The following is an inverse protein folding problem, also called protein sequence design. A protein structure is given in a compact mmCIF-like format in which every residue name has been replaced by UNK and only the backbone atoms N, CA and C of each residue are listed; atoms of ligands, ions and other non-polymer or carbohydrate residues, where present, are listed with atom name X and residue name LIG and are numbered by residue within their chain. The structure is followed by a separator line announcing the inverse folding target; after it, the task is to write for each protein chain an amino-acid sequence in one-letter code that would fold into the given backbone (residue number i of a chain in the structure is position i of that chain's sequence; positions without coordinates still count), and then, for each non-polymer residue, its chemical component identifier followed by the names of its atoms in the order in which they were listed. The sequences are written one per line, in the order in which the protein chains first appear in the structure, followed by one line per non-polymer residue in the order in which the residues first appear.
data_IF_944007075849
#
_entry.id   IF_944007075849
#
_cell.length_a   1.000
_cell.length_b   1.000
_cell.length_c   1.000
_cell.angle_alpha   90.00
_cell.angle_beta   90.00
_cell.angle_gamma   90.00
#
_symmetry.space_group_name_H-M   'P 1'
#
loop_
_entity.id
_entity.type
_entity.pdbx_description
1 polymer ?
#
# COMPACT_ATOMS: atom_id res chain seq x y z
N UNK A 1 23.65 33.07 -15.64
CA UNK A 1 24.57 32.11 -15.72
C UNK A 1 24.07 30.67 -14.41
N UNK A 2 24.38 31.27 -13.17
CA UNK A 2 24.02 30.46 -12.07
C UNK A 2 23.13 29.49 -11.89
N UNK A 3 21.67 30.15 -12.26
CA UNK A 3 20.46 30.03 -12.36
C UNK A 3 20.43 28.33 -13.13
N UNK A 4 20.89 28.87 -14.21
CA UNK A 4 21.22 27.48 -15.32
C UNK A 4 22.08 26.76 -14.85
N UNK A 5 23.22 26.96 -14.41
CA UNK A 5 24.06 25.72 -14.10
C UNK A 5 23.42 25.23 -12.50
N UNK A 6 22.92 25.43 -11.77
CA UNK A 6 22.38 24.95 -10.98
C UNK A 6 21.07 23.98 -11.51
N UNK A 7 20.01 24.38 -12.38
CA UNK A 7 18.99 23.30 -13.18
C UNK A 7 19.71 22.65 -14.29
N UNK A 8 20.67 22.39 -14.75
CA UNK A 8 21.63 21.08 -14.93
C UNK A 8 21.67 20.97 -14.18
N UNK A 9 22.90 20.78 -12.96
CA UNK A 9 23.22 19.98 -11.60
C UNK A 9 22.29 19.69 -11.18
N UNK A 10 20.54 19.95 -11.08
CA UNK A 10 19.88 19.10 -10.41
C UNK A 10 19.05 18.30 -11.35
N UNK A 11 19.28 18.78 -12.79
CA UNK A 11 18.64 17.36 -13.88
C UNK A 11 19.55 15.77 -13.96
N UNK A 12 20.72 16.66 -13.62
CA UNK A 12 21.82 15.51 -13.24
C UNK A 12 21.97 14.75 -12.08
N UNK A 13 21.79 15.36 -11.07
CA UNK A 13 21.30 14.25 -9.82
C UNK A 13 19.83 13.32 -10.04
N UNK A 14 19.15 14.21 -10.64
CA UNK A 14 17.71 13.47 -10.66
C UNK A 14 17.88 11.98 -11.59
N UNK A 15 18.53 11.96 -13.08
CA UNK A 15 18.65 11.23 -13.76
C UNK A 15 19.77 9.87 -13.13
N UNK A 16 21.11 10.69 -12.14
CA UNK A 16 21.76 9.55 -11.55
C UNK A 16 20.74 8.50 -10.62
N UNK A 17 19.92 9.51 -9.88
CA UNK A 17 18.68 9.09 -8.41
C UNK A 17 18.06 7.88 -9.42
N UNK A 18 17.56 8.34 -10.55
CA UNK A 18 16.55 7.58 -11.42
C UNK A 18 17.34 6.01 -11.53
N UNK A 19 18.45 6.19 -12.58
CA UNK A 19 19.36 4.93 -13.04
C UNK A 19 19.54 4.03 -11.80
N UNK A 20 19.85 4.95 -10.69
CA UNK A 20 19.92 4.08 -9.25
C UNK A 20 19.17 3.42 -8.99
N UNK A 21 18.33 4.16 -9.21
CA UNK A 21 16.70 3.12 -8.31
C UNK A 21 16.51 2.55 -9.38
N UNK A 22 16.22 2.03 -10.33
CA UNK A 22 15.89 0.87 -12.09
C UNK A 22 17.20 -0.09 -11.95
N UNK A 23 18.68 0.24 -11.40
CA UNK A 23 19.41 -0.89 -11.65
C UNK A 23 18.91 -1.76 -9.55
N UNK A 24 18.74 -1.20 -8.99
CA UNK A 24 18.37 -1.76 -7.10
C UNK A 24 17.17 -2.36 -7.84
N UNK A 25 16.46 -1.67 -8.28
CA UNK A 25 15.17 -2.57 -8.63
C UNK A 25 14.83 -3.93 -9.54
N UNK A 26 16.37 -4.03 -10.12
CA UNK A 26 16.13 -5.29 -10.87
C UNK A 26 17.14 -6.13 -10.07
N UNK A 27 17.97 -5.76 -9.45
CA UNK A 27 18.78 -6.42 -8.25
C UNK A 27 17.40 -7.02 -7.29
N UNK A 28 16.79 -6.35 -6.66
CA UNK A 28 15.66 -6.89 -5.80
C UNK A 28 14.33 -7.76 -6.75
N UNK A 29 14.43 -7.75 -7.54
CA UNK A 29 13.21 -8.27 -8.50
C UNK A 29 14.32 -9.50 -8.86
N UNK A 30 15.51 -9.84 -9.36
CA UNK A 30 16.46 -11.08 -9.64
C UNK A 30 16.60 -11.86 -7.77
N UNK A 31 16.80 -11.53 -6.88
CA UNK A 31 16.58 -11.30 -5.44
C UNK A 31 15.31 -12.19 -5.36
N UNK A 32 14.56 -11.51 -4.97
CA UNK A 32 13.09 -12.19 -4.77
C UNK A 32 12.92 -13.31 -5.75
N UNK A 33 13.04 -13.05 -6.87
CA UNK A 33 12.87 -14.65 -8.00
C UNK A 33 13.45 -16.13 -7.01
N UNK A 34 15.21 -15.17 -7.16
CA UNK A 34 16.31 -16.33 -6.63
C UNK A 34 15.73 -17.41 -5.44
N UNK A 35 15.38 -16.52 -4.21
CA UNK A 35 14.94 -16.66 -3.39
C UNK A 35 13.12 -17.31 -2.88
N UNK A 36 12.59 -17.47 -3.80
CA UNK A 36 11.03 -17.69 -3.98
C UNK A 36 11.39 -19.60 -4.80
N UNK A 37 12.12 -19.34 -5.89
CA UNK A 37 12.64 -20.44 -6.40
C UNK A 37 13.34 -21.16 -6.17
N UNK A 38 14.36 -20.75 -4.84
CA UNK A 38 15.33 -21.48 -5.04
C UNK A 38 16.25 -22.00 -5.44
N UNK A 39 16.62 -21.00 -6.39
CA UNK A 39 17.98 -20.78 -7.81
C UNK A 39 19.15 -20.05 -7.35
N UNK A 40 19.97 -20.35 -7.62
CA UNK A 40 21.36 -19.52 -7.69
C UNK A 40 20.98 -17.79 -8.45
N UNK A 41 21.81 -16.93 -7.85
CA UNK A 41 21.47 -15.81 -8.96
C UNK A 41 21.96 -15.57 -9.96
N UNK A 42 23.15 -16.34 -9.97
CA UNK A 42 23.87 -16.21 -11.38
C UNK A 42 23.30 -16.94 -12.62
N UNK A 43 21.97 -18.20 -11.92
CA UNK A 43 21.39 -18.60 -12.56
C UNK A 43 20.16 -17.90 -13.54
N UNK A 44 19.81 -17.09 -12.20
CA UNK A 44 18.70 -16.17 -12.79
C UNK A 44 18.90 -14.97 -13.78
N UNK A 45 20.27 -14.80 -13.27
CA UNK A 45 20.73 -13.40 -14.72
C UNK A 45 21.08 -13.73 -15.92
N UNK A 46 21.35 -14.80 -16.24
CA UNK A 46 21.56 -15.67 -17.38
C UNK A 46 19.94 -16.32 -18.17
N UNK A 47 19.28 -16.49 -17.76
CA UNK A 47 17.78 -17.42 -18.00
C UNK A 47 16.49 -16.86 -17.92
N UNK A 48 16.50 -15.64 -17.02
CA UNK A 48 15.04 -15.42 -16.84
C UNK A 48 14.70 -14.13 -17.98
N UNK A 49 13.34 -14.61 -18.60
CA UNK A 49 12.56 -13.63 -19.17
C UNK A 49 12.11 -12.77 -18.40
N UNK A 50 11.52 -11.33 -18.81
CA UNK A 50 11.43 -10.12 -18.09
C UNK A 50 9.50 -10.72 -17.51
N UNK A 51 8.97 -11.36 -18.50
CA UNK A 51 7.63 -12.40 -18.14
C UNK A 51 7.43 -13.20 -17.41
N UNK A 52 8.66 -13.96 -16.84
CA UNK A 52 8.62 -14.86 -15.61
C UNK A 52 8.55 -13.80 -14.12
N UNK A 53 10.01 -12.71 -13.99
CA UNK A 53 9.90 -12.01 -12.96
C UNK A 53 8.27 -10.89 -12.64
N UNK A 54 8.03 -10.70 -14.22
CA UNK A 54 7.06 -9.95 -13.93
C UNK A 54 5.35 -10.30 -13.19
N UNK A 55 5.90 -12.20 -13.53
CA UNK A 55 4.48 -13.26 -12.76
C UNK A 55 4.81 -13.45 -11.81
N UNK A 56 5.79 -12.88 -11.07
CA UNK A 56 6.33 -12.92 -9.67
C UNK A 56 5.54 -12.37 -8.51
N UNK A 57 4.32 -13.16 -7.71
CA UNK A 57 3.77 -12.78 -6.53
C UNK A 57 4.45 -13.40 -5.39
N UNK A 58 4.10 -12.81 -4.15
CA UNK A 58 4.72 -12.77 -2.93
C UNK A 58 3.81 -13.02 -1.88
N UNK A 59 3.59 -13.78 -1.19
CA UNK A 59 2.59 -13.98 -0.41
C UNK A 59 3.51 -13.16 1.52
N UNK A 60 2.74 -12.97 2.21
CA UNK A 60 2.61 -11.85 3.21
C UNK A 60 4.01 -13.09 3.97
N UNK A 61 4.15 -14.41 4.42
CA UNK A 61 5.27 -14.97 4.65
C UNK A 61 6.63 -14.83 4.13
N UNK A 62 6.31 -15.05 2.67
CA UNK A 62 7.47 -15.00 1.50
C UNK A 62 8.31 -13.59 1.77
N UNK A 63 7.14 -12.66 1.87
CA UNK A 63 8.23 -11.41 1.42
C UNK A 63 8.66 -11.16 2.92
N UNK A 64 7.94 -11.39 3.87
CA UNK A 64 8.71 -10.97 5.40
C UNK A 64 9.95 -11.63 5.17
N UNK A 65 9.70 -13.45 4.83
CA UNK A 65 11.42 -14.08 4.54
C UNK A 65 11.93 -13.25 3.98
N UNK A 66 11.80 -12.41 2.88
CA UNK A 66 12.87 -12.48 2.01
C UNK A 66 13.33 -11.03 2.69
N UNK A 67 12.42 -10.05 3.55
CA UNK A 67 13.16 -9.35 4.39
C UNK A 67 14.24 -9.08 5.55
N UNK A 68 14.38 -10.55 6.33
CA UNK A 68 15.19 -11.11 6.92
C UNK A 68 16.80 -10.89 5.95
N UNK A 69 16.57 -11.71 4.84
CA UNK A 69 17.79 -11.30 4.27
C UNK A 69 19.07 -10.19 4.26
N UNK A 70 19.78 -10.34 4.24
CA UNK A 70 21.04 -9.64 4.63
C UNK A 70 20.98 -8.15 3.24
N UNK A 71 21.13 -9.75 2.03
CA UNK A 71 21.03 -8.63 0.93
C UNK A 71 19.91 -8.05 0.70
N UNK A 72 18.73 -8.16 0.83
CA UNK A 72 17.46 -7.61 0.66
C UNK A 72 17.43 -6.30 1.51
N UNK A 73 17.86 -6.17 2.70
CA UNK A 73 18.22 -5.49 3.48
C UNK A 73 18.96 -3.94 2.83
N UNK A 74 19.86 -4.79 2.77
CA UNK A 74 21.13 -3.64 2.13
C UNK A 74 20.59 -3.12 0.75
N UNK A 75 19.80 -3.78 0.03
CA UNK A 75 18.83 -3.12 -0.90
C UNK A 75 18.15 -1.89 -0.63
N UNK A 76 17.36 -2.19 0.44
CA UNK A 76 16.20 -1.40 0.91
C UNK A 76 16.94 0.00 1.27
N UNK A 77 17.98 -0.49 2.30
CA UNK A 77 18.73 0.34 2.85
C UNK A 77 19.49 1.31 2.24
N UNK A 78 19.28 0.66 0.65
CA UNK A 78 20.34 1.70 -0.06
C UNK A 78 19.31 2.39 -1.22
N UNK A 79 17.83 2.17 -0.80
CA UNK A 79 16.90 2.59 -1.38
C UNK A 79 16.33 3.73 -0.60
N UNK A 80 16.49 4.12 0.49
CA UNK A 80 16.19 5.29 1.98
C UNK A 80 15.09 4.24 2.35
N UNK A 81 14.60 3.64 2.47
CA UNK A 81 13.97 2.73 3.23
C UNK A 81 14.46 1.98 4.70
N UNK A 82 13.99 3.06 5.47
CA UNK A 82 14.29 2.71 7.14
C UNK A 82 13.88 1.09 7.33
N UNK A 83 14.82 0.52 8.49
CA UNK A 83 14.77 -0.59 9.21
C UNK A 83 13.36 -0.89 9.80
N UNK A 84 13.11 0.09 10.32
CA UNK A 84 11.88 0.26 11.27
C UNK A 84 10.49 0.20 10.32
N UNK A 85 10.77 0.75 9.19
CA UNK A 85 9.37 0.40 8.00
C UNK A 85 9.08 -1.28 7.60
N UNK A 86 10.04 -1.59 7.99
CA UNK A 86 10.18 -2.98 7.66
C UNK A 86 9.03 -4.43 8.07
N UNK A 87 8.61 -4.08 9.24
CA UNK A 87 7.81 -4.26 9.45
C UNK A 87 6.22 -4.27 9.00
N UNK A 88 5.73 -3.61 8.99
CA UNK A 88 4.55 -3.15 7.58
C UNK A 88 4.51 -2.38 6.33
N UNK A 89 5.95 -3.40 6.07
CA UNK A 89 5.99 -2.89 4.54
C UNK A 89 5.25 -3.40 3.83
N UNK A 90 5.05 -4.83 4.06
CA UNK A 90 3.68 -5.45 3.28
C UNK A 90 2.74 -5.10 2.70
N UNK A 91 2.32 -4.62 4.36
CA UNK A 91 0.35 -3.59 4.15
C UNK A 91 0.53 -2.24 3.74
N UNK A 92 1.68 -1.93 3.32
CA UNK A 92 1.87 -0.50 2.52
C UNK A 92 2.31 -0.73 1.65
N UNK A 93 2.69 -1.82 0.69
CA UNK A 93 2.64 -2.55 -0.74
C UNK A 93 1.72 -2.80 -0.76
N UNK A 94 0.90 -3.73 -0.84
CA UNK A 94 -0.01 -4.58 -0.64
C UNK A 94 -1.55 -3.21 -1.14
N UNK A 95 -1.53 -2.45 -2.17
CA UNK A 95 -1.91 -1.33 -1.97
C UNK A 95 -3.82 -1.69 -2.52
N UNK A 96 -4.07 -2.93 -3.26
CA UNK A 96 -5.44 -3.88 -3.59
C UNK A 96 -5.68 -4.30 -2.93
N UNK A 97 -5.12 -4.17 -1.41
CA UNK A 97 -6.09 -5.86 -0.32
C UNK A 97 -5.46 -7.15 -0.97
N UNK A 98 -4.98 -7.36 -2.03
CA UNK A 98 -4.85 -9.30 -2.75
C UNK A 98 -4.46 -9.56 -1.92
N UNK A 99 -3.40 -9.36 -0.81
CA UNK A 99 -2.86 -10.66 0.11
C UNK A 99 -1.73 -11.13 -0.27
N UNK A 100 -1.42 -10.54 -1.85
CA UNK A 100 -0.03 -10.79 -2.37
C UNK A 100 0.42 -9.86 -2.81
N UNK A 101 1.82 -9.46 -3.05
CA UNK A 101 2.47 -8.90 -3.64
C UNK A 101 3.16 -9.12 -5.04
N UNK A 102 3.10 -8.34 -6.17
CA UNK A 102 3.41 -8.23 -7.36
C UNK A 102 4.90 -7.76 -7.10
N UNK A 103 5.50 -7.50 -8.08
CA UNK A 103 6.80 -6.96 -8.64
C UNK A 103 7.11 -5.81 -8.46
N UNK A 104 5.52 -5.57 -9.51
CA UNK A 104 5.25 -4.23 -9.97
C UNK A 104 4.66 -3.64 -8.93
N UNK A 105 4.00 -3.79 -7.55
CA UNK A 105 3.63 -3.22 -6.50
C UNK A 105 4.85 -2.88 -5.37
N UNK A 106 5.83 -3.93 -5.60
CA UNK A 106 6.79 -3.42 -5.03
C UNK A 106 7.81 -2.24 -5.05
N UNK A 107 8.06 -2.95 -6.69
CA UNK A 107 8.63 -1.37 -6.76
C UNK A 107 8.51 -0.03 -6.98
N UNK A 108 7.03 -0.41 -7.51
CA UNK A 108 6.65 1.30 -7.63
C UNK A 108 6.03 1.75 -5.92
N UNK A 109 5.70 0.64 -4.72
CA UNK A 109 5.62 1.20 -3.33
C UNK A 109 7.03 1.98 -2.98
N UNK A 110 7.92 1.13 -2.98
CA UNK A 110 9.05 1.44 -2.50
C UNK A 110 9.59 2.62 -3.37
N UNK A 111 9.29 2.91 -5.14
CA UNK A 111 9.70 4.04 -5.55
C UNK A 111 9.25 5.06 -4.86
N UNK A 112 7.78 5.06 -4.28
CA UNK A 112 6.89 6.13 -3.58
C UNK A 112 7.46 6.39 -1.86
N UNK A 113 7.99 5.48 -1.02
CA UNK A 113 8.44 5.72 -0.15
C UNK A 113 9.95 6.14 0.27
N UNK A 114 10.55 6.20 -0.80
CA UNK A 114 11.73 7.22 -1.10
C UNK A 114 11.66 8.88 -1.19
N UNK A 115 13.16 8.39 -0.21
CA UNK A 115 13.11 10.05 0.16
C UNK A 115 12.12 11.00 0.99
N UNK A 116 12.26 12.42 1.30
CA UNK A 116 11.39 12.64 2.08
C UNK A 116 9.90 13.24 1.72
N UNK A 117 9.12 13.17 2.66
CA UNK A 117 7.60 13.44 1.97
C UNK A 117 7.66 14.32 2.18
N UNK A 118 7.03 15.15 0.72
CA UNK A 118 6.16 16.36 0.71
C UNK A 118 5.18 17.36 1.15
N UNK A 119 5.30 18.34 1.61
CA UNK A 119 4.81 19.05 2.62
C UNK A 119 3.27 19.06 1.47
N UNK A 120 3.09 18.90 0.10
CA UNK A 120 1.90 18.50 -0.32
C UNK A 120 1.11 17.26 -0.36
N UNK A 121 2.33 16.49 -0.09
CA UNK A 121 1.63 14.91 0.52
C UNK A 121 1.11 14.82 1.50
N UNK A 122 1.57 15.67 2.65
CA UNK A 122 1.41 15.48 4.01
C UNK A 122 -0.10 16.72 4.06
N UNK A 123 -0.87 17.28 3.27
CA UNK A 123 -1.47 18.55 3.21
C UNK A 123 -2.68 17.43 2.65
N UNK A 124 -2.16 16.67 1.23
CA UNK A 124 -3.47 16.07 0.77
C UNK A 124 -4.18 14.87 1.82
N UNK A 125 -3.02 14.19 2.80
CA UNK A 125 -3.39 13.47 3.33
C UNK A 125 -4.18 13.97 4.87
N UNK A 126 -4.18 14.87 5.31
CA UNK A 126 -4.72 16.19 6.50
C UNK A 126 -6.12 16.75 5.36
N UNK A 127 -5.86 16.58 4.96
CA UNK A 127 -7.61 16.51 3.96
C UNK A 127 -8.33 15.59 3.67
N UNK A 128 -7.82 14.18 3.49
CA UNK A 128 -8.47 12.98 3.09
C UNK A 128 -8.65 12.16 4.46
N UNK A 129 -8.17 12.75 5.60
CA UNK A 129 -8.43 12.45 6.92
C UNK A 129 -9.48 13.58 7.97
N UNK A 130 -9.70 14.80 7.42
CA UNK A 130 -10.63 15.34 7.69
C UNK A 130 -11.81 15.29 6.78
N UNK A 131 -11.98 14.62 5.80
CA UNK A 131 -13.46 13.84 4.87
C UNK A 131 -13.86 12.80 5.25
N UNK A 132 -12.63 11.98 5.26
CA UNK A 132 -13.27 10.95 5.68
C UNK A 132 -14.04 11.12 7.51
N UNK A 133 -13.89 12.20 8.54
CA UNK A 133 -14.18 12.40 9.85
C UNK A 133 -14.95 12.44 9.19
N UNK A 134 -15.47 13.46 8.59
CA UNK A 134 -16.82 14.30 8.06
C UNK A 134 -17.82 13.28 7.56
N UNK A 135 -17.44 12.32 6.65
CA UNK A 135 -18.31 10.96 5.98
C UNK A 135 -18.66 10.38 7.44
N UNK A 136 -18.13 10.17 8.34
CA UNK A 136 -18.27 8.91 9.28
C UNK A 136 -18.92 9.80 10.43
N UNK A 137 -19.00 11.08 10.72
CA UNK A 137 -19.50 11.84 11.52
C UNK A 137 -21.35 11.62 10.97
N UNK A 138 -21.56 11.71 9.88
CA UNK A 138 -22.66 12.06 9.20
C UNK A 138 -23.46 10.87 8.64
N UNK A 139 -22.50 9.49 8.84
CA UNK A 139 -23.06 8.15 8.99
C UNK A 139 -23.12 8.03 10.09
N UNK A 140 -22.82 7.96 11.32
CA UNK A 140 -22.96 7.98 12.97
C UNK A 140 -24.72 8.02 13.00
N UNK A 141 -24.29 10.27 12.57
CA UNK A 141 -25.96 10.67 12.76
C UNK A 141 -27.06 10.03 11.68
N UNK A 142 -26.51 9.59 11.06
CA UNK A 142 -27.91 8.88 9.63
C UNK A 142 -27.83 7.63 10.65
N UNK A 143 -27.44 6.70 11.24
CA UNK A 143 -27.65 5.35 11.78
C UNK A 143 -28.34 5.80 12.68
N UNK A 144 -27.69 6.67 13.72
CA UNK A 144 -28.25 7.17 14.98
C UNK A 144 -29.70 7.33 14.65
N UNK A 145 -29.86 8.10 13.97
CA UNK A 145 -31.73 9.09 13.76
C UNK A 145 -32.53 7.29 12.85
N UNK A 146 -31.89 6.25 12.29
CA UNK A 146 -32.69 5.45 11.52
C UNK A 146 -32.89 4.36 12.77
N UNK A 147 -31.80 4.10 13.66
CA UNK A 147 -32.21 3.44 15.33
C UNK A 147 -33.47 4.42 16.28
N UNK A 148 -33.58 5.45 16.39
CA UNK A 148 -34.23 6.28 16.53
C UNK A 148 -35.99 6.03 16.28
N UNK A 149 -35.74 6.07 14.96
CA UNK A 149 -36.97 5.65 14.38
C UNK A 149 -37.81 4.44 14.61
N UNK A 150 -37.05 3.37 14.59
CA UNK A 150 -37.19 1.54 15.14
C UNK A 150 -37.57 1.70 16.21
N UNK A 151 -36.83 2.30 17.13
CA UNK A 151 -37.24 2.20 18.24
C UNK A 151 -38.24 2.90 18.80
N UNK A 152 -38.95 4.10 17.92
CA UNK A 152 -40.10 4.85 18.17
C UNK A 152 -41.45 3.82 17.37
N UNK A 153 -41.19 2.86 16.13
CA UNK A 153 -41.88 2.19 16.29
C UNK A 153 -42.18 1.01 16.61
N UNK A 154 -41.30 0.05 17.32
CA UNK A 154 -41.32 -0.69 18.09
C UNK A 154 -42.44 -0.34 19.29
N UNK A 155 -41.88 0.87 19.65
CA UNK A 155 -42.95 1.43 21.24
C UNK A 155 -44.23 1.51 20.67
N UNK A 156 -44.97 2.03 19.43
CA UNK A 156 -46.07 2.10 18.78
C UNK A 156 -46.44 1.23 19.01
N UNK A 157 -46.05 0.06 18.03
CA UNK A 157 -46.62 -1.57 17.96
C UNK A 157 -46.77 -2.19 19.23
N UNK A 158 -45.80 -1.72 20.45
CA UNK A 158 -46.38 -2.89 21.62
C UNK A 158 -47.66 -2.08 22.68
N UNK A 159 -47.67 -0.63 21.97
CA UNK A 159 -49.14 0.28 23.11
C UNK A 159 -50.18 0.38 22.16
N UNK A 160 -50.15 -0.44 20.96
CA UNK A 160 -51.43 -0.98 20.43
C UNK A 160 -51.39 -3.02 19.63
N UNK A 161 -51.64 -3.54 20.82
CA UNK A 161 -51.66 -4.55 20.29
C UNK A 161 -52.91 -5.11 19.55
N UNK A 162 -53.80 -4.64 19.16
CA UNK A 162 -54.40 -4.63 17.90
C UNK A 162 -54.18 -4.96 16.81
N UNK A 163 -53.15 -4.18 16.44
CA UNK A 163 -52.76 -4.34 14.98
C UNK A 163 -51.97 -5.04 14.75
N UNK A 164 -51.65 -5.93 15.41
CA UNK A 164 -50.05 -7.28 15.38
C UNK A 164 -51.27 -8.21 15.02
N UNK A 165 -52.61 -8.22 15.19
CA UNK A 165 -53.20 -9.51 14.50
C UNK A 165 -53.36 -9.10 12.71
N UNK A 166 -53.66 -8.21 12.19
CA UNK A 166 -53.47 -7.61 11.12
C UNK A 166 -52.61 -7.91 10.20
N UNK A 167 -51.17 -8.04 10.33
CA UNK A 167 -49.82 -8.05 9.84
C UNK A 167 -49.90 -9.61 9.91
N UNK A 168 -49.94 -10.77 10.31
CA UNK A 168 -50.15 -12.10 10.24
C UNK A 168 -51.06 -12.48 9.17
N UNK A 169 -51.78 -11.75 8.49
CA UNK A 169 -52.77 -11.94 7.39
C UNK A 169 -52.22 -11.80 5.77
N UNK A 170 -51.00 -11.29 5.70
CA UNK A 170 -50.84 -11.17 4.33
C UNK A 170 -49.15 -11.84 3.84
#
# INVERSE_FOLDING_TARGET
QEAKHNEIYQKRVRLADQNMFHEKSLEMAELAYSLKKGINLEEVACSLSMEEISSLELTNEEFNDLCKHEDFKDLLASLDVAEEDHLDLFDTLDVDGGGTLDLGEIISGIGKLRGDARKSDVVAIILLVKHLSRNLTEFKGETAAAFGQLSSFQNFVQYRPDLSEDISLV
#
